data_IF_026082919128
#
_entry.id   IF_026082919128
#
_cell.length_a   1.000
_cell.length_b   1.000
_cell.length_c   1.000
_cell.angle_alpha   90.00
_cell.angle_beta   90.00
_cell.angle_gamma   90.00
#
_symmetry.space_group_name_H-M   'P 1'
#
loop_
_entity.id
_entity.type
_entity.pdbx_description
1 polymer ?
#
# COMPACT_ATOMS: atom_id res chain seq x y z
N UNK A 1 -62.10 15.13 -69.73
CA UNK A 1 -63.42 15.58 -69.26
C UNK A 1 -64.01 14.02 -69.52
N UNK A 2 -64.80 13.65 -67.91
CA UNK A 2 -65.72 12.95 -67.77
C UNK A 2 -65.54 12.94 -66.33
N UNK A 3 -67.13 13.79 -65.70
CA UNK A 3 -66.91 13.38 -64.44
C UNK A 3 -67.64 12.42 -63.73
N UNK A 4 -67.28 11.44 -62.82
CA UNK A 4 -68.40 10.94 -61.33
C UNK A 4 -67.92 11.49 -59.98
N UNK A 5 -68.98 11.92 -59.39
CA UNK A 5 -69.13 12.07 -58.56
C UNK A 5 -69.33 10.95 -56.96
N UNK A 6 -69.16 11.50 -56.06
CA UNK A 6 -69.84 10.75 -54.28
C UNK A 6 -69.49 11.71 -53.69
N UNK A 7 -70.38 12.03 -52.28
CA UNK A 7 -70.93 12.50 -51.32
C UNK A 7 -69.98 11.42 -50.27
N UNK A 8 -69.41 12.18 -49.07
CA UNK A 8 -70.02 11.51 -47.76
C UNK A 8 -70.11 12.30 -46.46
N UNK A 9 -70.90 12.38 -46.01
CA UNK A 9 -71.06 13.77 -44.54
C UNK A 9 -70.49 13.37 -43.32
N UNK A 10 -70.53 13.61 -42.17
CA UNK A 10 -69.70 14.22 -40.96
C UNK A 10 -70.55 13.43 -39.54
N UNK A 11 -69.68 12.54 -39.20
CA UNK A 11 -70.24 12.68 -37.42
C UNK A 11 -69.02 12.66 -36.79
N UNK A 12 -69.61 13.55 -35.22
CA UNK A 12 -69.19 13.50 -34.41
C UNK A 12 -68.37 12.60 -33.12
N UNK A 13 -67.42 12.98 -32.75
CA UNK A 13 -66.55 12.26 -31.91
C UNK A 13 -67.13 12.34 -30.33
N UNK A 14 -67.30 10.92 -29.69
CA UNK A 14 -67.64 10.79 -28.33
C UNK A 14 -66.49 9.99 -28.08
N UNK A 15 -66.30 10.59 -26.33
CA UNK A 15 -65.26 9.28 -25.99
C UNK A 15 -65.45 8.01 -25.33
N UNK A 16 -64.48 7.33 -25.17
CA UNK A 16 -64.46 6.54 -24.03
C UNK A 16 -63.26 6.25 -23.64
N UNK A 17 -62.73 6.14 -22.53
CA UNK A 17 -61.80 6.09 -21.60
C UNK A 17 -61.48 4.57 -21.18
N UNK A 18 -60.77 3.99 -21.65
CA UNK A 18 -60.14 2.90 -20.82
C UNK A 18 -59.37 2.51 -20.24
N UNK A 19 -58.68 2.65 -18.84
CA UNK A 19 -57.77 2.71 -18.13
C UNK A 19 -56.95 1.06 -18.41
N UNK A 20 -55.58 1.11 -18.82
CA UNK A 20 -54.51 -0.05 -18.73
C UNK A 20 -53.97 -0.06 -17.83
N UNK A 21 -54.01 -0.90 -16.36
CA UNK A 21 -53.27 -0.69 -15.35
C UNK A 21 -51.72 -1.93 -16.19
N UNK A 22 -50.75 -0.85 -15.45
CA UNK A 22 -49.74 -1.34 -15.91
C UNK A 22 -49.26 -2.88 -14.48
N UNK A 23 -48.64 -3.47 -15.10
CA UNK A 23 -47.48 -4.62 -14.30
C UNK A 23 -47.26 -4.23 -13.27
N UNK A 24 -47.07 -4.29 -11.97
CA UNK A 24 -46.10 -3.77 -11.09
C UNK A 24 -44.58 -4.14 -11.44
N UNK A 25 -43.57 -3.17 -11.91
CA UNK A 25 -42.41 -3.42 -12.07
C UNK A 25 -41.68 -4.12 -10.83
N UNK A 26 -41.25 -5.32 -11.14
CA UNK A 26 -40.38 -6.09 -10.31
C UNK A 26 -39.41 -4.97 -10.22
N UNK A 27 -39.04 -4.79 -8.66
CA UNK A 27 -37.52 -3.93 -8.80
C UNK A 27 -36.61 -4.55 -9.02
N UNK A 28 -35.73 -4.76 -10.07
CA UNK A 28 -34.54 -5.41 -10.23
C UNK A 28 -33.72 -5.06 -9.06
N UNK A 29 -33.38 -6.15 -8.15
CA UNK A 29 -32.50 -5.80 -7.18
C UNK A 29 -31.24 -5.33 -7.68
N UNK A 30 -30.76 -4.47 -6.73
CA UNK A 30 -29.30 -3.40 -7.35
C UNK A 30 -28.55 -4.40 -7.77
N UNK A 31 -27.30 -4.51 -8.67
CA UNK A 31 -26.50 -5.47 -9.16
C UNK A 31 -25.52 -5.59 -8.04
N UNK A 32 -25.55 -6.42 -6.91
CA UNK A 32 -23.97 -6.07 -5.92
C UNK A 32 -22.59 -5.60 -6.93
N UNK A 33 -22.14 -4.62 -6.13
CA UNK A 33 -21.24 -4.10 -6.74
C UNK A 33 -19.82 -5.10 -7.10
N UNK A 34 -19.41 -5.19 -8.40
CA UNK A 34 -18.66 -6.01 -9.14
C UNK A 34 -17.66 -6.12 -8.09
N UNK A 35 -16.66 -6.99 -7.78
CA UNK A 35 -15.66 -7.46 -7.29
C UNK A 35 -14.25 -6.96 -7.96
N UNK A 36 -13.31 -6.02 -7.01
CA UNK A 36 -12.00 -5.98 -8.10
C UNK A 36 -11.13 -7.09 -7.99
N UNK A 37 -10.28 -6.80 -8.85
CA UNK A 37 -9.11 -8.16 -9.03
C UNK A 37 -8.16 -8.38 -7.70
N UNK A 38 -8.21 -7.74 -6.22
CA UNK A 38 -7.57 -8.06 -5.72
C UNK A 38 -8.72 -8.71 -4.98
N UNK A 39 -10.05 -8.37 -4.78
CA UNK A 39 -11.25 -9.05 -4.24
C UNK A 39 -11.84 -10.40 -4.79
N UNK A 40 -11.08 -10.77 -5.98
CA UNK A 40 -11.48 -11.58 -6.65
C UNK A 40 -10.42 -12.89 -6.39
N UNK A 41 -9.18 -12.90 -5.76
CA UNK A 41 -8.20 -13.25 -5.86
C UNK A 41 -8.46 -14.52 -4.35
N UNK A 42 -9.07 -13.46 -3.54
CA UNK A 42 -9.24 -14.05 -1.98
C UNK A 42 -9.72 -15.56 -1.83
N UNK A 43 -10.70 -16.15 -2.93
CA UNK A 43 -11.40 -17.10 -2.53
C UNK A 43 -10.18 -18.68 -3.41
N UNK A 44 -8.95 -18.23 -3.51
CA UNK A 44 -8.05 -18.70 -4.34
C UNK A 44 -7.48 -19.96 -2.97
N UNK A 45 -7.09 -21.04 -3.02
CA UNK A 45 -6.97 -21.47 -2.03
C UNK A 45 -5.63 -21.43 -1.15
N UNK A 46 -4.64 -20.62 -1.44
CA UNK A 46 -3.31 -20.49 -0.58
C UNK A 46 -3.93 -18.48 0.31
N UNK A 47 -4.61 -18.14 -0.62
CA UNK A 47 -5.25 -16.98 0.57
C UNK A 47 -6.29 -17.96 1.45
N UNK A 48 -6.62 -19.02 1.44
CA UNK A 48 -7.68 -19.10 2.67
C UNK A 48 -6.66 -20.16 3.07
N UNK A 49 -6.06 -20.84 2.70
CA UNK A 49 -4.92 -21.96 3.80
C UNK A 49 -4.12 -20.91 4.89
N UNK A 50 -3.61 -19.82 4.17
CA UNK A 50 -2.86 -18.34 5.28
C UNK A 50 -4.08 -17.91 5.59
N UNK A 51 -5.10 -17.61 5.46
CA UNK A 51 -6.15 -16.87 6.63
C UNK A 51 -6.34 -18.25 7.77
N UNK A 52 -6.45 -19.26 7.48
CA UNK A 52 -6.88 -20.91 8.16
C UNK A 52 -5.57 -21.23 9.20
N UNK A 53 -4.62 -20.68 8.79
CA UNK A 53 -3.37 -21.76 9.17
C UNK A 53 -2.62 -20.05 10.18
N UNK A 54 -2.84 -18.90 10.20
CA UNK A 54 -2.78 -17.45 11.32
C UNK A 54 -4.02 -17.21 11.72
N UNK A 55 -5.17 -18.36 11.75
CA UNK A 55 -6.33 -17.74 13.04
C UNK A 55 -6.99 -16.12 12.10
N UNK A 56 -6.62 -15.80 11.30
CA UNK A 56 -7.03 -14.87 10.62
C UNK A 56 -8.68 -14.66 9.74
N UNK A 57 -9.12 -16.33 9.82
CA UNK A 57 -10.41 -16.45 8.93
C UNK A 57 -11.15 -16.11 9.25
N UNK A 58 -11.40 -15.94 11.18
CA UNK A 58 -12.39 -14.93 11.68
C UNK A 58 -13.04 -13.81 11.43
N UNK A 59 -11.23 -12.71 11.34
CA UNK A 59 -11.43 -11.39 10.98
C UNK A 59 -12.80 -10.54 10.27
N UNK A 60 -12.52 -11.41 8.88
CA UNK A 60 -13.82 -10.63 8.01
C UNK A 60 -15.34 -11.04 8.40
N UNK A 61 -15.44 -12.53 8.43
CA UNK A 61 -16.90 -12.89 9.23
C UNK A 61 -17.37 -12.09 10.37
N UNK A 62 -16.73 -11.67 11.55
CA UNK A 62 -16.82 -10.91 12.46
C UNK A 62 -17.27 -9.30 12.01
N UNK A 63 -16.32 -8.91 11.22
CA UNK A 63 -16.54 -7.63 10.73
C UNK A 63 -17.96 -7.74 10.20
N UNK A 64 -18.09 -8.62 9.01
CA UNK A 64 -19.65 -8.52 8.42
C UNK A 64 -20.70 -8.84 9.21
N UNK A 65 -20.65 -9.37 10.32
CA UNK A 65 -21.70 -9.80 11.49
C UNK A 65 -21.69 -7.86 11.88
N UNK A 66 -20.78 -7.57 12.59
CA UNK A 66 -20.90 -6.16 12.72
C UNK A 66 -21.57 -5.17 11.64
N UNK A 67 -21.10 -5.25 11.04
CA UNK A 67 -21.52 -4.46 9.61
C UNK A 67 -22.50 -4.41 9.41
N UNK A 68 -23.51 -5.60 9.28
CA UNK A 68 -24.88 -5.76 9.05
C UNK A 68 -25.90 -5.70 10.40
N UNK A 69 -24.92 -5.69 11.67
CA UNK A 69 -25.77 -4.71 12.75
C UNK A 69 -26.31 -3.07 12.78
N UNK A 70 -25.24 -2.54 11.96
CA UNK A 70 -25.73 -1.01 11.82
C UNK A 70 -26.32 -0.74 10.90
N UNK A 71 -27.73 -0.17 12.03
CA UNK A 71 -29.04 0.86 11.18
C UNK A 71 -28.28 2.14 10.82
N UNK A 72 -27.32 2.52 10.57
CA UNK A 72 -26.86 3.96 10.27
C UNK A 72 -25.73 4.18 10.02
N UNK A 73 -25.32 5.02 8.65
CA UNK A 73 -23.85 5.26 8.27
C UNK A 73 -23.10 5.79 9.30
N UNK A 74 -23.27 6.39 10.51
CA UNK A 74 -22.43 7.03 11.66
C UNK A 74 -22.41 5.45 12.50
N UNK A 75 -22.82 4.64 12.53
CA UNK A 75 -22.41 3.06 13.50
C UNK A 75 -21.55 2.01 12.47
N UNK A 76 -22.13 2.64 11.28
CA UNK A 76 -20.99 1.44 10.04
C UNK A 76 -19.66 2.32 9.76
N UNK A 77 -19.24 3.46 9.77
CA UNK A 77 -17.93 4.39 9.90
C UNK A 77 -17.33 3.62 11.42
N UNK A 78 -17.99 4.04 12.43
CA UNK A 78 -17.21 3.72 13.80
C UNK A 78 -17.41 1.98 13.45
N UNK A 79 -18.08 1.13 13.10
CA UNK A 79 -17.70 -0.23 12.67
C UNK A 79 -16.10 -0.65 12.11
N UNK A 80 -16.80 -0.02 10.67
CA UNK A 80 -15.52 -0.19 9.84
C UNK A 80 -14.44 0.43 10.27
N UNK A 81 -13.90 2.13 11.05
CA UNK A 81 -12.87 2.34 12.00
C UNK A 81 -12.53 1.43 13.45
N UNK A 82 -12.94 0.75 13.80
CA UNK A 82 -13.00 -0.02 15.08
C UNK A 82 -12.12 -0.99 14.59
N UNK A 83 -12.67 -1.96 13.41
CA UNK A 83 -12.43 -3.23 13.22
C UNK A 83 -11.45 -2.74 11.62
N UNK A 84 -11.16 -1.83 11.36
CA UNK A 84 -9.31 -2.01 10.67
C UNK A 84 -8.67 -1.55 11.63
N UNK A 85 -8.74 -0.18 12.84
CA UNK A 85 -7.96 -0.36 13.81
C UNK A 85 -7.52 -1.55 14.68
N UNK A 86 -8.61 -2.51 14.64
CA UNK A 86 -8.31 -3.99 15.52
C UNK A 86 -7.40 -4.67 14.34
N UNK A 87 -7.79 -4.50 13.12
CA UNK A 87 -6.87 -5.47 12.28
C UNK A 87 -5.51 -5.42 12.23
N UNK A 88 -5.06 -4.06 12.24
CA UNK A 88 -3.75 -3.55 11.94
C UNK A 88 -3.08 -4.18 13.62
N UNK A 89 -3.61 -3.49 14.57
CA UNK A 89 -3.31 -3.82 16.18
C UNK A 89 -2.80 -5.27 15.99
N UNK A 90 -3.66 -6.08 15.39
CA UNK A 90 -3.56 -7.78 15.68
C UNK A 90 -2.89 -8.57 15.02
N UNK A 91 -2.40 -7.83 13.51
CA UNK A 91 -1.55 -8.44 12.65
C UNK A 91 0.40 -7.34 13.34
N UNK A 92 0.57 -6.67 13.95
CA UNK A 92 1.27 -6.25 14.81
C UNK A 92 1.56 -6.82 16.02
N UNK A 93 0.71 -6.90 16.70
CA UNK A 93 0.83 -8.07 17.71
C UNK A 93 1.30 -9.76 17.68
N UNK A 94 0.45 -10.33 16.64
CA UNK A 94 0.65 -10.92 16.06
C UNK A 94 2.32 -11.34 15.52
N UNK A 95 2.84 -10.27 14.92
CA UNK A 95 4.36 -10.24 13.86
C UNK A 95 5.15 -9.97 15.36
N UNK A 96 5.02 -9.78 16.50
CA UNK A 96 5.74 -9.46 17.73
C UNK A 96 5.74 -9.89 18.89
N UNK A 97 5.41 -11.63 18.45
CA UNK A 97 4.67 -12.52 19.61
C UNK A 97 4.09 -12.32 20.56
N UNK A 98 3.24 -11.40 20.35
CA UNK A 98 1.89 -10.77 21.65
C UNK A 98 0.66 -12.01 21.33
N UNK A 99 -0.41 -12.04 22.24
CA UNK A 99 -1.16 -12.59 21.88
C UNK A 99 -1.35 -14.13 21.48
N UNK A 100 -2.48 -14.66 21.44
CA UNK A 100 -2.32 -16.07 21.26
C UNK A 100 -1.80 -16.47 19.60
N UNK A 101 -1.21 -17.37 19.25
CA UNK A 101 -0.72 -18.26 17.93
C UNK A 101 -1.56 -18.34 17.20
N UNK A 102 -3.20 -18.51 17.36
CA UNK A 102 -4.37 -18.33 15.90
C UNK A 102 -3.79 -19.73 14.94
N UNK A 103 -2.77 -20.26 15.52
CA UNK A 103 -2.65 -21.39 14.57
C UNK A 103 -0.85 -21.60 14.27
N UNK A 104 -0.61 -22.15 12.66
CA UNK A 104 0.66 -22.62 12.84
C UNK A 104 1.86 -21.59 11.83
N UNK A 105 1.01 -20.82 11.29
CA UNK A 105 2.01 -19.91 10.51
C UNK A 105 2.95 -19.20 10.88
N UNK A 106 3.71 -19.30 10.84
CA UNK A 106 5.02 -18.03 11.50
C UNK A 106 4.25 -17.12 11.65
N UNK A 107 4.46 -16.04 12.78
CA UNK A 107 4.26 -14.73 13.60
C UNK A 107 4.40 -13.85 12.64
N UNK A 108 5.53 -13.59 11.87
CA UNK A 108 6.22 -12.79 11.27
C UNK A 108 5.42 -12.38 9.73
N UNK A 109 4.70 -13.01 9.38
CA UNK A 109 3.68 -12.89 8.32
C UNK A 109 3.02 -12.00 8.14
N UNK A 110 3.05 -11.32 6.74
CA UNK A 110 2.47 -9.81 6.48
C UNK A 110 0.86 -10.10 5.38
N UNK A 111 0.94 -11.46 5.07
CA UNK A 111 -0.65 -12.19 4.55
C UNK A 111 -1.66 -11.79 5.11
N UNK A 112 -1.72 -12.41 6.11
CA UNK A 112 -2.57 -12.17 7.09
C UNK A 112 -3.52 -11.08 6.86
N UNK A 113 -2.87 -10.07 7.47
CA UNK A 113 -3.40 -8.82 7.35
C UNK A 113 -3.82 -8.19 5.49
N UNK A 114 -3.29 -8.97 4.95
CA UNK A 114 -3.74 -8.37 3.66
C UNK A 114 -4.83 -8.98 3.20
N UNK A 115 -5.16 -9.84 3.44
CA UNK A 115 -5.82 -11.06 2.71
C UNK A 115 -7.36 -10.73 3.66
N UNK A 116 -6.82 -10.46 4.77
CA UNK A 116 -8.39 -10.36 6.19
C UNK A 116 -8.69 -8.57 5.55
N UNK A 117 -8.02 -7.80 5.67
CA UNK A 117 -8.43 -6.81 5.28
C UNK A 117 -9.26 -6.63 3.48
N UNK A 118 -8.87 -7.26 2.47
CA UNK A 118 -9.29 -8.07 1.41
C UNK A 118 -10.87 -8.25 1.62
N UNK A 119 -10.72 -9.28 2.28
CA UNK A 119 -12.22 -9.67 2.92
C UNK A 119 -13.70 -8.76 3.74
N UNK A 120 -12.48 -7.86 4.14
CA UNK A 120 -13.58 -6.95 5.09
C UNK A 120 -13.47 -5.26 4.00
N UNK A 121 -13.28 -5.22 2.90
CA UNK A 121 -13.11 -4.23 1.70
C UNK A 121 -14.54 -5.07 1.09
N UNK A 122 -14.21 -6.50 0.37
CA UNK A 122 -15.23 -6.70 -0.37
C UNK A 122 -16.70 -7.03 0.24
N UNK A 123 -16.76 -6.80 2.12
CA UNK A 123 -18.17 -6.89 2.81
C UNK A 123 -18.18 -5.58 2.79
N UNK A 124 -17.68 -4.54 2.96
CA UNK A 124 -18.38 -3.29 2.63
C UNK A 124 -18.74 -2.70 1.65
N UNK A 125 -17.70 -3.43 0.08
CA UNK A 125 -18.74 -3.24 -1.11
C UNK A 125 -19.82 -3.63 -1.70
N UNK A 126 -20.02 -4.98 -0.90
CA UNK A 126 -21.08 -5.58 -1.34
C UNK A 126 -22.76 -5.62 -0.41
N UNK A 127 -22.36 -4.65 0.85
CA UNK A 127 -23.29 -4.65 1.80
C UNK A 127 -24.14 -3.01 1.40
N UNK A 128 -25.53 -4.07 1.17
CA UNK A 128 -26.97 -2.88 1.74
C UNK A 128 -27.90 -2.95 2.67
N UNK A 129 -27.42 -1.89 2.67
CA UNK A 129 -28.05 -1.71 4.32
C UNK A 129 -29.70 -1.23 4.16
N UNK A 130 -30.82 -1.54 4.88
CA UNK A 130 -32.21 -0.62 4.75
C UNK A 130 -32.17 0.53 4.78
N UNK A 131 -31.42 1.19 5.37
CA UNK A 131 -31.14 2.69 5.62
C UNK A 131 -30.69 3.47 3.93
N UNK A 132 -30.16 2.24 3.45
CA UNK A 132 -29.78 3.12 1.76
C UNK A 132 -28.47 3.49 2.08
N UNK A 133 -27.21 3.16 1.10
CA UNK A 133 -25.91 3.51 1.33
C UNK A 133 -25.53 4.07 0.03
N UNK A 134 -25.46 5.39 -0.16
CA UNK A 134 -25.14 5.85 -1.78
C UNK A 134 -23.33 5.56 -1.81
N UNK A 135 -23.53 5.18 -3.24
CA UNK A 135 -21.58 5.19 -3.63
C UNK A 135 -20.58 6.12 -2.94
N UNK A 136 -21.13 7.59 -3.09
CA UNK A 136 -20.09 8.79 -2.48
C UNK A 136 -19.58 8.35 -0.39
N UNK A 137 -20.81 7.55 0.26
CA UNK A 137 -20.38 7.24 1.29
C UNK A 137 -20.02 5.77 1.49
N UNK A 138 -20.16 4.82 0.20
CA UNK A 138 -19.81 3.86 0.49
C UNK A 138 -18.21 3.83 0.08
N UNK A 139 -17.36 4.64 -0.57
CA UNK A 139 -16.29 4.94 -0.67
C UNK A 139 -15.47 5.82 0.19
N UNK A 140 -16.25 6.79 0.93
CA UNK A 140 -15.62 6.91 2.31
C UNK A 140 -15.53 5.94 3.03
N UNK A 141 -16.43 4.95 3.45
CA UNK A 141 -16.23 3.66 4.09
C UNK A 141 -15.15 3.04 3.81
N UNK A 142 -14.77 2.50 2.45
CA UNK A 142 -13.87 1.98 2.27
C UNK A 142 -12.50 2.93 2.55
N UNK A 143 -12.30 3.82 2.24
CA UNK A 143 -11.13 4.80 2.60
C UNK A 143 -11.17 5.10 3.95
N UNK A 144 -11.76 4.82 4.48
CA UNK A 144 -11.47 4.98 6.16
C UNK A 144 -11.17 3.15 6.98
N UNK A 145 -11.77 2.24 6.10
CA UNK A 145 -10.87 1.05 6.08
C UNK A 145 -9.98 0.70 5.85
N UNK A 146 -9.17 1.25 4.82
CA UNK A 146 -7.45 1.67 3.98
C UNK A 146 -6.96 1.70 5.23
N UNK A 147 -7.06 3.54 5.35
CA UNK A 147 -6.32 3.88 6.11
C UNK A 147 -6.13 3.80 7.56
N UNK A 148 -7.48 2.91 8.07
CA UNK A 148 -7.63 2.39 9.59
C UNK A 148 -6.39 0.57 9.89
N UNK A 149 -6.78 0.31 8.70
CA UNK A 149 -6.56 -1.02 8.64
C UNK A 149 -4.69 -1.37 8.01
N UNK A 150 -4.15 -0.13 7.61
CA UNK A 150 -2.50 0.02 7.35
C UNK A 150 -1.44 0.56 8.21
N UNK A 151 -2.29 0.95 9.07
CA UNK A 151 -1.79 1.70 10.48
C UNK A 151 -1.91 2.92 9.84
N UNK A 152 -1.91 3.87 9.05
CA UNK A 152 -1.83 4.70 8.54
C UNK A 152 -2.39 5.94 9.74
N UNK A 153 -3.70 5.75 10.16
CA UNK A 153 -4.63 6.55 11.14
C UNK A 153 -3.86 6.52 12.52
N UNK A 154 -3.06 5.27 12.72
CA UNK A 154 -2.51 4.97 13.96
C UNK A 154 -0.91 5.18 14.41
N UNK A 155 -0.36 5.54 13.60
CA UNK A 155 0.87 6.37 13.73
C UNK A 155 0.91 7.44 15.03
N UNK A 156 1.36 7.32 16.30
CA UNK A 156 1.77 7.99 17.25
C UNK A 156 2.91 8.00 17.93
N UNK A 157 3.80 9.24 18.42
CA UNK A 157 4.59 9.28 19.02
C UNK A 157 5.09 9.26 20.50
N UNK A 158 5.08 8.72 21.40
CA UNK A 158 5.14 9.19 22.75
C UNK A 158 5.52 10.44 23.27
N UNK A 159 4.95 11.29 24.24
CA UNK A 159 5.14 12.49 24.65
C UNK A 159 6.25 12.12 25.82
N UNK A 160 7.52 13.21 25.00
CA UNK A 160 8.44 13.01 25.94
C UNK A 160 9.69 13.84 25.31
N UNK A 161 10.95 14.12 25.98
CA UNK A 161 11.87 14.54 25.49
C UNK A 161 12.74 13.36 25.70
N UNK A 162 14.21 13.02 24.74
CA UNK A 162 14.94 12.06 24.98
C UNK A 162 14.99 10.72 24.28
N UNK A 163 13.83 11.22 23.19
CA UNK A 163 13.19 9.42 22.65
C UNK A 163 13.10 9.73 20.89
N UNK A 164 14.30 9.39 19.94
CA UNK A 164 13.83 9.82 18.74
C UNK A 164 12.39 8.61 18.17
N UNK A 165 12.21 9.76 17.17
CA UNK A 165 10.99 9.25 16.24
C UNK A 165 11.45 8.95 15.01
N UNK A 166 11.44 7.98 14.65
CA UNK A 166 11.44 7.55 13.10
C UNK A 166 10.45 6.48 12.80
N UNK A 167 9.90 7.27 11.61
CA UNK A 167 8.69 6.73 10.82
C UNK A 167 8.92 5.93 9.62
N UNK A 168 8.83 4.55 9.30
CA UNK A 168 8.92 3.58 8.23
C UNK A 168 7.56 3.38 7.49
N UNK A 169 7.62 3.24 6.18
CA UNK A 169 6.89 2.75 5.61
C UNK A 169 7.04 0.99 4.87
N UNK A 170 6.26 0.44 4.79
CA UNK A 170 6.08 -0.61 3.73
C UNK A 170 4.94 -0.74 2.98
N UNK A 171 4.62 -2.36 2.25
CA UNK A 171 3.99 -2.32 1.08
C UNK A 171 3.09 -3.67 1.30
N UNK A 172 1.85 -3.53 1.21
CA UNK A 172 1.17 -4.81 0.50
C UNK A 172 2.10 -6.07 -0.16
N UNK A 173 1.32 -7.04 0.04
CA UNK A 173 1.64 -8.27 -1.15
C UNK A 173 1.75 -7.86 -2.57
N UNK A 174 1.97 -8.08 -3.53
CA UNK A 174 2.05 -8.15 -5.05
C UNK A 174 2.30 -9.13 -6.07
N UNK A 175 2.24 -8.60 -6.99
CA UNK A 175 2.22 -10.11 -8.14
C UNK A 175 1.67 -11.58 -7.64
N UNK A 176 0.22 -11.22 -7.56
CA UNK A 176 -0.01 -12.28 -6.67
C UNK A 176 -0.53 -12.87 -7.98
N UNK A 177 -0.53 -12.78 -9.57
CA UNK A 177 -0.82 -13.56 -10.80
C UNK A 177 0.05 -14.08 -10.85
N UNK A 178 1.72 -13.99 -10.56
CA UNK A 178 2.19 -15.15 -11.04
C UNK A 178 2.78 -15.94 -9.60
N UNK A 179 2.83 -15.80 -8.75
CA UNK A 179 2.68 -16.42 -7.23
C UNK A 179 1.60 -16.24 -5.79
N UNK A 180 0.49 -16.39 -5.70
CA UNK A 180 -0.55 -16.28 -4.80
C UNK A 180 0.03 -16.43 -3.43
N UNK A 181 1.01 -16.99 -2.86
CA UNK A 181 1.48 -17.41 -1.83
C UNK A 181 2.33 -16.18 -1.46
N UNK A 182 2.80 -15.15 -2.71
CA UNK A 182 4.09 -14.33 -2.28
C UNK A 182 3.44 -13.40 -0.98
N UNK A 183 4.29 -13.11 -0.15
CA UNK A 183 4.72 -12.03 1.44
C UNK A 183 5.69 -10.87 0.56
N UNK A 184 5.06 -9.70 1.44
CA UNK A 184 6.47 -8.83 0.73
C UNK A 184 7.25 -8.45 2.36
N UNK A 185 8.42 -8.39 2.32
CA UNK A 185 9.37 -8.67 3.35
C UNK A 185 9.44 -6.87 3.85
N UNK A 186 8.69 -5.69 3.10
CA UNK A 186 8.59 -4.68 3.39
C UNK A 186 7.50 -4.15 4.39
N UNK A 187 6.69 -5.32 4.17
CA UNK A 187 4.96 -5.21 5.14
C UNK A 187 5.43 -6.34 6.09
N UNK A 188 6.28 -7.08 6.33
CA UNK A 188 6.39 -7.87 7.32
C UNK A 188 7.25 -7.43 8.25
N UNK A 189 8.11 -6.70 7.53
CA UNK A 189 8.92 -5.49 8.73
C UNK A 189 8.09 -4.19 9.15
N UNK A 190 7.21 -3.89 8.26
CA UNK A 190 6.40 -2.59 9.42
C UNK A 190 5.54 -3.45 10.38
N UNK A 191 4.92 -4.57 10.30
CA UNK A 191 4.44 -5.35 11.28
C UNK A 191 5.89 -5.64 12.66
N UNK A 192 6.47 -5.69 12.23
CA UNK A 192 7.86 -6.57 13.52
C UNK A 192 7.73 -5.49 14.17
N UNK A 193 7.85 -4.22 13.49
CA UNK A 193 8.90 -2.88 14.08
C UNK A 193 7.91 -2.11 14.20
N UNK A 194 6.50 -1.68 14.00
CA UNK A 194 5.72 -1.18 14.76
C UNK A 194 5.57 -0.92 16.13
N UNK A 195 5.69 0.49 16.44
CA UNK A 195 5.83 0.13 18.04
C UNK A 195 6.67 0.04 18.67
N UNK A 196 8.00 -0.79 18.13
CA UNK A 196 9.19 -1.02 18.62
C UNK A 196 9.94 -0.22 19.12
N UNK A 197 11.08 -0.05 20.14
CA UNK A 197 11.87 0.88 20.43
C UNK A 197 13.54 0.03 20.50
N UNK A 198 14.22 0.74 19.14
CA UNK A 198 15.59 0.20 19.31
C UNK A 198 16.71 1.41 20.22
N UNK A 199 18.07 0.36 20.41
CA UNK A 199 18.51 1.54 21.45
C UNK A 199 19.56 2.09 20.80
N UNK A 200 20.27 3.34 20.31
CA UNK A 200 21.04 4.15 19.93
C UNK A 200 22.02 4.32 20.84
N UNK A 201 23.02 5.39 20.36
CA UNK A 201 24.10 5.71 21.40
C UNK A 201 23.74 6.56 21.85
N UNK A 202 23.06 7.75 21.29
CA UNK A 202 22.05 8.58 22.12
C UNK A 202 20.96 8.99 22.66
N UNK A 203 20.34 7.50 23.04
CA UNK A 203 19.54 6.96 23.45
C UNK A 203 18.31 6.43 22.66
N UNK A 204 17.15 6.17 23.14
CA UNK A 204 16.18 5.22 22.91
C UNK A 204 15.97 6.43 21.42
N UNK A 205 15.10 5.38 20.28
CA UNK A 205 14.29 5.53 19.24
C UNK A 205 13.44 4.88 18.76
N UNK A 206 12.14 5.66 19.28
CA UNK A 206 10.65 4.70 18.33
C UNK A 206 10.38 4.59 17.06
N UNK A 207 9.89 3.28 16.59
CA UNK A 207 9.74 3.35 15.28
C UNK A 207 8.65 3.01 15.32
N UNK A 208 7.60 3.87 14.71
CA UNK A 208 6.29 3.99 13.92
C UNK A 208 6.02 3.47 12.48
N UNK A 209 5.44 2.58 11.90
CA UNK A 209 5.07 1.97 10.19
C UNK A 209 3.46 2.67 9.85
N UNK A 210 3.94 2.32 8.81
CA UNK A 210 2.31 2.46 7.70
C UNK A 210 2.56 1.18 6.65
N UNK A 211 2.11 0.73 6.21
CA UNK A 211 1.45 0.10 4.86
C UNK A 211 0.63 0.71 4.29
N UNK A 212 1.67 0.85 2.72
CA UNK A 212 1.03 1.14 1.41
C UNK A 212 0.22 0.30 0.20
N UNK A 213 -1.21 0.31 -0.65
CA UNK A 213 -1.77 -0.32 -1.17
C UNK A 213 -0.36 -0.28 -2.68
N UNK A 214 -0.13 -1.54 -3.36
CA UNK A 214 0.42 -1.97 -4.39
C UNK A 214 -0.67 -1.12 -5.46
N UNK A 215 -1.06 0.03 -5.46
CA UNK A 215 -1.89 0.20 -6.77
C UNK A 215 -1.70 2.00 -6.69
N UNK A 216 -1.97 1.98 -8.57
CA UNK A 216 -1.88 3.44 -9.00
C UNK A 216 -2.36 4.32 -8.92
N UNK A 217 -4.02 3.95 -8.68
CA UNK A 217 -4.63 5.36 -7.99
C UNK A 217 -4.63 5.78 -6.90
N UNK A 218 -4.35 4.71 -6.07
CA UNK A 218 -4.13 5.18 -4.63
C UNK A 218 -2.97 6.56 -4.36
N UNK A 219 -1.97 6.25 -5.18
CA UNK A 219 -0.66 7.13 -5.32
C UNK A 219 -1.38 8.59 -5.95
N UNK A 220 -2.28 8.43 -7.46
CA UNK A 220 -2.64 9.50 -7.75
C UNK A 220 -3.52 10.16 -7.06
N UNK A 221 -4.39 9.79 -6.28
CA UNK A 221 -5.12 10.60 -5.18
C UNK A 221 -4.63 11.11 -4.17
N UNK A 222 -2.93 10.58 -3.74
CA UNK A 222 -2.29 11.29 -2.88
C UNK A 222 -2.42 10.62 -1.27
N UNK A 223 -2.08 9.49 -1.46
CA UNK A 223 -2.09 8.43 -0.12
C UNK A 223 -0.54 8.80 0.74
N UNK A 224 -0.02 9.04 -0.35
CA UNK A 224 1.71 8.81 0.33
C UNK A 224 1.44 10.58 0.99
N UNK A 225 1.23 11.67 0.35
CA UNK A 225 1.29 12.69 1.25
C UNK A 225 0.48 12.83 1.81
N UNK A 226 -0.95 12.56 1.91
CA UNK A 226 -2.00 12.25 3.38
C UNK A 226 -1.55 11.51 4.42
N UNK A 227 -0.74 10.41 3.94
CA UNK A 227 -0.21 9.66 5.02
C UNK A 227 1.06 10.53 6.01
N UNK A 228 2.24 10.99 5.50
CA UNK A 228 3.51 11.39 5.46
C UNK A 228 3.39 12.94 6.31
N UNK A 229 2.70 13.88 5.66
CA UNK A 229 2.67 14.97 5.72
C UNK A 229 2.38 15.55 7.24
N UNK A 230 1.72 14.98 7.89
CA UNK A 230 1.42 15.14 9.76
C UNK A 230 2.70 15.04 10.74
N UNK A 231 3.33 13.83 10.21
CA UNK A 231 4.46 13.55 10.69
C UNK A 231 5.68 13.83 10.41
N UNK A 232 6.28 14.00 8.96
CA UNK A 232 7.39 14.40 8.48
C UNK A 232 8.28 15.57 9.56
N UNK A 233 7.23 16.55 10.03
CA UNK A 233 7.76 17.81 10.56
C UNK A 233 8.20 17.06 12.08
N UNK A 234 7.82 16.14 12.74
CA UNK A 234 7.48 16.05 14.11
C UNK A 234 8.72 14.53 14.09
N UNK A 235 9.39 13.74 13.28
CA UNK A 235 10.07 12.40 13.57
C UNK A 235 11.64 13.21 13.24
N UNK A 236 12.68 12.28 13.49
CA UNK A 236 14.03 12.64 13.42
C UNK A 236 14.31 11.53 12.37
N UNK A 237 14.08 10.94 11.76
CA UNK A 237 14.51 10.13 10.63
C UNK A 237 12.86 9.03 10.32
N UNK A 238 13.12 9.53 8.82
CA UNK A 238 12.55 8.49 7.71
C UNK A 238 12.27 7.59 6.80
N UNK A 239 12.00 6.28 6.40
CA UNK A 239 12.54 5.24 5.61
C UNK A 239 11.42 4.44 4.90
N UNK A 240 11.35 5.12 3.56
CA UNK A 240 10.47 3.99 2.81
C UNK A 240 11.21 2.35 2.72
N UNK A 241 10.63 1.49 2.84
CA UNK A 241 10.76 0.13 2.37
C UNK A 241 10.55 -0.58 1.60
N UNK A 242 10.98 -1.21 0.81
CA UNK A 242 10.26 -1.80 -0.16
C UNK A 242 11.11 -3.17 -0.82
N UNK A 243 10.21 -4.09 -1.10
CA UNK A 243 11.16 -5.24 -1.97
C UNK A 243 11.98 -4.65 -3.24
N UNK A 244 13.10 -5.29 -3.47
CA UNK A 244 13.91 -5.28 -4.83
C UNK A 244 14.09 -6.43 -5.02
N UNK A 245 15.66 -6.54 -5.11
CA UNK A 245 16.23 -8.09 -5.76
C UNK A 245 16.99 -9.07 -5.07
N UNK A 246 17.21 -10.38 -5.47
CA UNK A 246 17.71 -11.38 -4.99
C UNK A 246 18.94 -10.72 -4.34
N UNK A 247 19.23 -11.48 -2.87
CA UNK A 247 20.43 -11.42 -2.20
C UNK A 247 21.03 -10.33 -1.43
N UNK A 248 20.23 -8.77 -1.68
CA UNK A 248 20.76 -7.56 -1.53
C UNK A 248 20.06 -6.46 -0.64
N UNK A 249 20.59 -5.98 0.04
CA UNK A 249 20.04 -3.98 0.05
C UNK A 249 20.43 -3.20 -0.78
N UNK A 250 19.72 -2.33 -1.21
CA UNK A 250 19.93 -1.39 -2.33
C UNK A 250 19.40 -0.30 -0.98
N UNK A 251 20.42 0.36 -0.67
CA UNK A 251 20.18 2.03 -0.21
C UNK A 251 20.42 3.34 -1.65
N UNK A 252 18.73 3.97 -1.40
CA UNK A 252 18.37 4.16 -3.17
C UNK A 252 19.06 5.35 -3.01
N UNK A 253 19.90 6.01 -3.75
CA UNK A 253 20.34 7.44 -3.63
C UNK A 253 19.75 8.39 -4.69
N UNK A 254 18.86 7.75 -5.35
CA UNK A 254 18.18 8.78 -6.13
C UNK A 254 17.01 8.25 -6.85
N UNK A 255 15.70 8.52 -6.66
CA UNK A 255 14.72 8.42 -7.34
C UNK A 255 13.90 9.25 -8.30
N UNK A 256 13.32 9.02 -9.09
CA UNK A 256 13.07 9.29 -11.18
C UNK A 256 11.74 9.73 -11.27
N UNK A 257 10.93 10.71 -11.51
CA UNK A 257 9.64 11.38 -11.86
C UNK A 257 8.88 10.47 -12.62
N UNK A 258 9.21 8.82 -12.96
CA UNK A 258 8.38 8.02 -13.92
C UNK A 258 7.76 6.86 -13.52
N UNK A 259 6.84 6.48 -14.48
CA UNK A 259 6.35 5.15 -14.24
C UNK A 259 6.62 4.52 -15.20
N UNK A 260 6.93 2.78 -14.85
CA UNK A 260 7.33 1.87 -16.51
C UNK A 260 6.29 1.51 -17.55
N UNK A 261 4.88 1.24 -16.83
CA UNK A 261 4.04 0.35 -16.81
C UNK A 261 4.28 -1.05 -16.45
N UNK A 262 4.24 -0.82 -15.57
CA UNK A 262 4.61 -2.77 -14.82
C UNK A 262 2.99 -2.65 -14.34
N UNK A 263 2.06 -3.77 -14.31
CA UNK A 263 0.61 -3.40 -13.67
C UNK A 263 0.76 -3.93 -11.70
N UNK A 264 -0.01 -3.61 -11.49
CA UNK A 264 -0.43 -3.09 -10.25
C UNK A 264 -1.35 -4.15 -9.57
N UNK A 265 -1.91 -4.58 -8.11
CA UNK A 265 -2.48 -5.47 -8.01
C UNK A 265 -3.85 -5.41 -8.32
N UNK A 266 -4.15 -4.66 -9.21
CA UNK A 266 -5.49 -4.61 -9.81
C UNK A 266 -5.49 -4.49 -11.03
N UNK A 267 -4.25 -5.18 -11.97
CA UNK A 267 -3.81 -5.03 -13.03
C UNK A 267 -3.53 -4.48 -14.12
N UNK A 268 -3.86 -2.95 -13.45
CA UNK A 268 -3.58 -1.62 -14.08
C UNK A 268 -2.36 -1.09 -14.43
N UNK A 269 -1.47 -0.98 -15.91
CA UNK A 269 -0.86 -0.37 -16.52
C UNK A 269 -0.92 1.27 -16.24
N UNK A 270 0.39 1.65 -15.79
CA UNK A 270 0.18 3.20 -15.80
C UNK A 270 1.69 3.56 -16.20
N UNK A 271 1.99 4.02 -17.64
CA UNK A 271 3.14 4.78 -17.99
C UNK A 271 3.30 6.27 -18.39
N UNK A 272 4.35 6.77 -18.06
CA UNK A 272 4.07 8.26 -17.89
C UNK A 272 4.73 8.95 -16.40
N UNK A 273 5.16 10.38 -16.71
CA UNK A 273 5.48 11.60 -15.44
C UNK A 273 4.52 10.78 -14.35
N UNK A 274 5.07 10.81 -13.18
CA UNK A 274 4.62 10.66 -11.30
C UNK A 274 3.65 11.94 -11.33
N UNK A 275 2.14 11.95 -11.43
CA UNK A 275 1.45 12.92 -11.29
C UNK A 275 1.62 13.55 -9.98
N UNK A 276 2.10 14.69 -9.73
CA UNK A 276 1.97 15.78 -8.64
C UNK A 276 1.23 16.49 -8.25
N UNK A 277 0.20 16.36 -7.59
CA UNK A 277 -1.01 17.55 -7.76
C UNK A 277 -1.15 18.72 -6.72
N UNK A 278 0.02 18.78 -5.78
CA UNK A 278 0.62 20.19 -5.36
C UNK A 278 1.43 20.99 -6.45
N UNK A 279 1.23 22.52 -5.83
CA UNK A 279 1.95 23.75 -6.77
C UNK A 279 2.85 23.66 -6.38
N UNK A 280 3.59 24.14 -7.36
CA UNK A 280 5.60 24.17 -7.59
C UNK A 280 6.00 23.49 -8.88
N UNK A 281 7.33 23.90 -8.81
CA UNK A 281 8.15 22.44 -9.80
C UNK A 281 8.03 21.17 -9.71
N UNK A 282 8.07 20.55 -10.38
CA UNK A 282 8.06 18.70 -10.08
C UNK A 282 9.80 18.55 -10.54
N UNK A 283 10.83 18.36 -9.90
CA UNK A 283 11.91 18.28 -9.97
C UNK A 283 11.95 16.72 -10.77
N UNK A 284 12.89 16.35 -11.95
CA UNK A 284 12.92 14.81 -12.36
C UNK A 284 13.16 14.23 -11.75
N UNK A 285 13.77 14.37 -10.69
CA UNK A 285 14.43 13.65 -9.72
C UNK A 285 14.71 13.96 -8.09
N UNK A 286 14.68 13.43 -7.12
CA UNK A 286 14.85 13.49 -5.81
C UNK A 286 15.91 12.42 -5.00
N UNK A 287 16.45 13.30 -4.25
CA UNK A 287 17.85 12.16 -3.34
C UNK A 287 17.70 11.99 -1.90
N UNK A 288 17.89 10.95 -1.63
CA UNK A 288 18.27 10.32 -0.23
C UNK A 288 18.94 11.52 0.38
N UNK A 289 18.41 11.69 1.76
CA UNK A 289 19.03 12.04 2.77
C UNK A 289 19.63 11.28 4.22
N UNK A 290 19.31 9.78 4.18
CA UNK A 290 19.82 8.90 4.74
C UNK A 290 21.36 8.95 4.59
N UNK A 291 22.02 8.35 5.87
CA UNK A 291 23.47 8.28 6.23
C UNK A 291 24.40 7.18 5.40
N UNK A 292 24.13 7.30 4.20
CA UNK A 292 24.30 5.87 3.52
C UNK A 292 25.60 5.43 3.41
N UNK A 293 26.59 6.32 4.09
CA UNK A 293 27.67 5.92 3.80
C UNK A 293 28.18 4.92 4.98
N UNK A 294 27.37 5.30 6.20
CA UNK A 294 27.36 4.71 7.40
C UNK A 294 27.18 3.68 7.67
N UNK A 295 25.66 3.31 6.78
CA UNK A 295 24.72 2.19 6.66
C UNK A 295 25.70 1.12 5.85
N UNK A 296 26.21 1.75 4.76
CA UNK A 296 27.12 0.76 4.00
C UNK A 296 28.23 0.12 4.79
N UNK A 297 29.33 0.83 5.25
CA UNK A 297 30.10 0.76 6.14
C UNK A 297 29.71 -0.56 7.29
N UNK A 298 28.22 -0.88 8.03
CA UNK A 298 28.20 -1.24 9.03
C UNK A 298 27.56 -2.73 8.85
N UNK A 299 27.61 -3.54 9.65
CA UNK A 299 27.68 -4.66 9.58
C UNK A 299 26.06 -4.56 10.33
N UNK A 300 25.39 -5.41 9.08
CA UNK A 300 23.64 -4.95 9.51
C UNK A 300 23.12 -6.04 9.11
N UNK A 301 23.77 -7.58 9.25
CA UNK A 301 23.18 -8.47 8.64
C UNK A 301 23.86 -9.31 8.01
N UNK A 302 23.32 -10.55 7.45
CA UNK A 302 23.10 -11.59 6.35
C UNK A 302 23.74 -10.91 4.92
N UNK A 303 22.75 -10.16 4.57
CA UNK A 303 22.95 -9.51 3.28
C UNK A 303 23.78 -8.86 3.54
N UNK A 304 24.55 -8.54 2.09
CA UNK A 304 25.23 -7.10 1.89
C UNK A 304 24.23 -5.71 1.43
N UNK A 305 24.35 -4.93 1.76
CA UNK A 305 23.95 -3.45 1.81
C UNK A 305 24.59 -2.64 0.53
N UNK A 306 24.23 -2.73 -0.62
CA UNK A 306 24.97 -1.29 -1.16
C UNK A 306 24.19 0.15 -1.51
N UNK A 307 25.27 1.09 -1.68
CA UNK A 307 24.93 3.06 -1.97
C UNK A 307 24.43 2.25 -3.82
N UNK A 308 23.19 2.64 -3.62
CA UNK A 308 22.94 2.25 -5.25
C UNK A 308 22.56 3.61 -6.17
N UNK A 309 23.73 4.34 -6.77
CA UNK A 309 23.75 5.18 -7.29
C UNK A 309 22.83 5.12 -8.60
N UNK A 310 22.61 4.28 -9.30
CA UNK A 310 22.33 4.07 -10.79
C UNK A 310 21.40 4.36 -11.21
N UNK A 311 20.56 4.91 -12.31
CA UNK A 311 19.31 5.70 -12.96
C UNK A 311 19.58 5.19 -14.28
N UNK A 312 18.06 5.16 -14.69
CA UNK A 312 17.95 5.58 -16.12
C UNK A 312 16.94 6.87 -16.15
N UNK A 313 17.82 7.53 -17.69
CA UNK A 313 17.85 8.61 -17.74
C UNK A 313 17.33 8.91 -19.48
N UNK A 314 16.56 9.94 -19.36
CA UNK A 314 16.91 10.70 -20.76
C UNK A 314 17.94 12.02 -20.80
N UNK A 315 19.28 12.01 -21.48
CA UNK A 315 19.98 13.13 -21.28
C UNK A 315 19.71 14.21 -21.85
N UNK A 316 19.56 15.32 -21.21
CA UNK A 316 19.42 17.12 -21.66
C UNK A 316 19.42 16.88 -22.91
N UNK A 317 18.56 17.33 -24.22
CA UNK A 317 18.67 17.28 -25.50
C UNK A 317 18.77 15.80 -26.29
N UNK A 318 18.64 15.08 -25.45
CA UNK A 318 18.47 13.57 -26.14
C UNK A 318 17.27 13.12 -26.19
N UNK A 319 17.21 12.06 -26.75
CA UNK A 319 15.72 11.05 -27.35
C UNK A 319 15.41 10.10 -26.58
N UNK A 320 16.52 9.32 -26.39
CA UNK A 320 16.94 7.77 -25.85
C UNK A 320 16.87 7.46 -24.83
N UNK A 321 16.52 6.46 -23.70
CA UNK A 321 17.05 6.03 -22.47
C UNK A 321 18.11 5.85 -22.34
N UNK A 322 19.16 6.33 -21.57
CA UNK A 322 20.61 5.78 -20.87
C UNK A 322 20.53 5.05 -19.52
N UNK A 323 21.18 4.33 -19.66
CA UNK A 323 21.67 3.90 -18.05
C UNK A 323 23.15 4.14 -17.59
N UNK A 324 22.93 5.20 -16.13
CA UNK A 324 24.03 5.96 -15.61
C UNK A 324 24.16 5.49 -14.47
N UNK A 325 25.68 4.27 -13.87
CA UNK A 325 25.84 4.15 -13.24
C UNK A 325 25.96 4.83 -11.80
N UNK A 326 26.46 6.11 -12.13
CA UNK A 326 26.68 7.23 -11.27
C UNK A 326 25.76 8.49 -10.65
N UNK A 327 24.59 8.31 -11.11
CA UNK A 327 23.34 9.05 -10.60
C UNK A 327 22.93 10.00 -12.46
N UNK A 328 21.82 10.79 -11.96
CA UNK A 328 21.59 11.32 -13.50
C UNK A 328 22.49 12.47 -14.01
N UNK A 329 22.33 13.10 -15.17
CA UNK A 329 23.24 14.39 -15.10
C UNK A 329 22.21 15.21 -15.24
N UNK A 330 22.41 16.62 -15.26
CA UNK A 330 22.33 17.89 -15.19
C UNK A 330 20.78 18.05 -16.48
N UNK A 331 19.94 18.71 -16.13
CA UNK A 331 18.89 18.96 -16.86
C UNK A 331 18.26 17.29 -17.58
N UNK A 332 18.26 15.86 -17.31
CA UNK A 332 17.95 14.96 -18.05
C UNK A 332 16.35 14.69 -17.31
N UNK A 333 15.86 13.94 -18.20
CA UNK A 333 14.29 13.14 -17.74
C UNK A 333 14.30 11.82 -17.46
N UNK A 334 13.94 11.46 -16.30
CA UNK A 334 13.34 10.49 -15.75
C UNK A 334 12.95 9.18 -15.93
N UNK A 335 13.73 8.33 -16.57
CA UNK A 335 12.78 6.82 -17.03
C UNK A 335 12.83 5.74 -16.09
N UNK A 336 14.27 5.50 -14.56
CA UNK A 336 14.12 5.03 -13.12
C UNK A 336 15.01 5.64 -12.72
N UNK A 337 14.64 5.39 -11.03
CA UNK A 337 15.34 5.79 -10.40
C UNK A 337 16.14 4.73 -10.15
N UNK A 338 16.91 4.54 -8.74
CA UNK A 338 17.90 3.51 -8.11
C UNK A 338 16.28 2.17 -8.00
N UNK A 339 15.83 2.62 -7.38
CA UNK A 339 14.55 1.67 -7.25
C UNK A 339 13.83 1.20 -8.53
N UNK A 340 14.16 1.55 -9.59
CA UNK A 340 13.02 1.51 -10.49
C UNK A 340 12.42 2.41 -11.10
N UNK A 341 10.97 2.24 -11.71
CA UNK A 341 10.31 3.23 -12.03
C UNK A 341 8.75 2.06 -12.08
N UNK A 342 8.59 1.66 -10.93
CA UNK A 342 7.75 0.75 -10.44
C UNK A 342 7.18 1.47 -8.98
N UNK A 343 6.33 1.30 -8.23
CA UNK A 343 5.48 1.57 -6.54
C UNK A 343 6.71 2.25 -5.84
N UNK A 344 7.72 1.31 -5.67
CA UNK A 344 8.54 1.67 -4.72
C UNK A 344 9.35 3.02 -5.65
N UNK A 345 9.88 3.43 -6.58
CA UNK A 345 10.34 4.23 -7.11
C UNK A 345 8.97 5.34 -6.62
N UNK A 346 7.99 5.31 -6.87
CA UNK A 346 6.73 6.22 -6.41
C UNK A 346 7.05 6.73 -5.00
N UNK A 347 6.69 6.04 -4.21
CA UNK A 347 6.95 6.32 -2.83
C UNK A 347 7.79 6.99 -2.26
N UNK A 348 9.16 6.74 -2.79
CA UNK A 348 10.29 7.05 -2.14
C UNK A 348 10.78 8.28 -3.20
N UNK A 349 10.35 8.71 -4.83
CA UNK A 349 9.45 9.96 -5.01
C UNK A 349 9.26 11.14 -4.46
N UNK A 350 7.72 10.37 -4.25
CA UNK A 350 6.87 11.26 -3.36
C UNK A 350 7.25 11.61 -1.53
N UNK A 351 7.76 11.04 -1.24
CA UNK A 351 7.97 10.80 0.17
C UNK A 351 9.31 12.25 0.06
N UNK A 352 10.63 11.63 -0.62
CA UNK A 352 11.85 12.76 -0.42
C UNK A 352 11.60 13.79 -1.29
N UNK A 353 10.08 13.87 -2.09
CA UNK A 353 9.70 15.11 -2.70
C UNK A 353 8.96 15.68 -1.57
N UNK A 354 8.03 15.22 -1.14
CA UNK A 354 7.58 16.12 0.46
C UNK A 354 8.32 16.60 1.36
N UNK A 355 9.00 15.62 2.01
CA UNK A 355 10.60 16.49 2.67
C UNK A 355 11.13 17.27 2.42
N UNK A 356 11.35 17.63 1.01
CA UNK A 356 12.27 18.76 0.41
C UNK A 356 11.09 20.00 0.34
N UNK A 357 9.32 19.44 -0.17
CA UNK A 357 8.89 20.97 -0.04
C UNK A 357 8.39 21.53 1.07
N UNK A 358 8.37 20.99 2.29
CA UNK A 358 8.00 20.85 3.70
C UNK A 358 8.98 22.05 4.19
N UNK A 359 10.75 22.06 3.35
CA UNK A 359 11.82 22.39 3.58
C UNK A 359 12.81 22.00 5.13
N UNK A 360 12.41 20.49 4.79
CA UNK A 360 13.09 19.17 5.65
C UNK A 360 14.32 19.17 5.12
N UNK A 361 14.72 19.15 3.94
CA UNK A 361 16.19 18.40 3.38
C UNK A 361 17.36 18.19 4.14
N UNK A 362 17.63 19.60 5.11
CA UNK A 362 18.66 19.86 5.60
C UNK A 362 18.60 19.40 6.84
N UNK A 363 16.99 18.95 7.99
CA UNK A 363 17.04 18.81 9.36
C UNK A 363 16.37 17.44 8.66
N UNK A 364 16.16 16.49 8.15
CA UNK A 364 15.14 15.48 8.16
C UNK A 364 16.18 14.25 7.28
N UNK A 365 17.03 13.61 8.01
CA UNK A 365 17.25 12.38 7.34
C UNK A 365 16.06 11.59 6.38
N UNK A 366 16.33 11.09 5.26
CA UNK A 366 15.46 10.43 5.01
C UNK A 366 15.59 10.00 3.34
N UNK A 367 14.92 8.71 3.12
CA UNK A 367 15.32 8.15 2.13
C UNK A 367 14.37 6.63 1.71
N UNK A 368 15.54 5.68 0.75
CA UNK A 368 14.65 4.68 0.53
C UNK A 368 15.80 3.54 0.73
N UNK A 369 14.59 2.16 1.05
CA UNK A 369 15.88 1.09 1.25
C UNK A 369 15.18 0.24 0.79
N UNK A 370 15.86 -0.74 -0.85
CA UNK A 370 15.49 -1.94 -1.31
C UNK A 370 16.07 -2.76 0.00
N UNK A 371 15.15 -4.19 -0.02
CA UNK A 371 15.54 -5.41 0.55
C UNK A 371 15.84 -6.45 -0.24
N UNK A 372 15.76 -7.44 -0.12
CA UNK A 372 16.40 -8.64 -0.92
C UNK A 372 14.97 -9.21 -0.87
N UNK A 373 14.64 -9.98 -2.05
CA UNK A 373 13.24 -10.67 -2.19
C UNK A 373 13.31 -12.03 -1.28
N UNK A 374 11.93 -12.10 -0.82
CA UNK A 374 11.92 -13.27 -0.32
C UNK A 374 11.99 -14.92 -1.19
N UNK A 375 12.24 -16.01 -0.37
CA UNK A 375 12.26 -17.21 -1.75
C UNK A 375 12.06 -17.91 -0.90
N UNK A 376 11.27 -19.12 -1.35
CA UNK A 376 10.75 -20.06 -1.28
C UNK A 376 12.39 -21.15 -1.12
N UNK A 377 12.23 -22.20 -0.39
CA UNK A 377 13.26 -23.41 -0.47
C UNK A 377 13.15 -24.10 -1.59
N UNK A 378 14.16 -24.83 -2.05
CA UNK A 378 14.94 -25.27 -3.41
C UNK A 378 13.48 -26.21 -3.57
N UNK A 379 12.45 -27.03 -2.68
CA UNK A 379 11.36 -28.17 -3.20
C UNK A 379 10.25 -27.22 -3.42
N UNK A 380 10.24 -26.19 -3.60
CA UNK A 380 9.07 -24.77 -2.71
C UNK A 380 8.52 -24.11 -3.83
N UNK A 381 9.43 -23.88 -4.82
CA UNK A 381 9.77 -22.80 -5.90
C UNK A 381 8.45 -23.25 -6.92
N UNK A 382 7.69 -24.16 -7.34
CA UNK A 382 6.74 -24.28 -8.14
C UNK A 382 5.54 -23.68 -7.25
N UNK A 383 4.78 -22.38 -8.48
CA UNK A 383 3.78 -22.25 -7.04
C UNK A 383 1.92 -22.95 -7.30
N UNK A 384 2.58 -24.00 -8.24
CA UNK A 384 1.40 -25.04 -8.61
C UNK A 384 1.61 -26.23 -7.36
N UNK A 385 2.48 -26.90 -6.90
CA UNK A 385 2.83 -27.54 -6.23
C UNK A 385 2.70 -27.69 -5.32
N UNK A 386 3.88 -26.42 -4.95
CA UNK A 386 4.19 -25.58 -3.91
C UNK A 386 3.71 -25.89 -2.11
N UNK A 387 3.76 -25.59 -1.21
CA UNK A 387 2.66 -25.14 0.08
C UNK A 387 3.41 -23.34 0.18
N UNK A 388 2.18 -23.33 0.90
CA UNK A 388 2.32 -21.42 1.56
C UNK A 388 3.54 -20.82 2.08
N UNK A 389 4.50 -21.81 2.63
CA UNK A 389 5.24 -21.60 3.77
C UNK A 389 6.54 -22.60 3.47
N UNK A 390 7.47 -22.19 3.77
CA UNK A 390 8.86 -23.22 4.69
C UNK A 390 9.68 -22.77 5.02
N UNK A 391 10.84 -23.26 5.59
CA UNK A 391 11.53 -22.86 6.48
C UNK A 391 12.70 -21.84 6.26
N UNK A 392 12.97 -21.78 5.22
CA UNK A 392 13.76 -21.28 4.50
C UNK A 392 13.41 -19.71 3.81
N UNK A 393 12.06 -19.88 3.63
CA UNK A 393 11.36 -18.57 3.38
C UNK A 393 11.26 -17.78 4.85
N UNK A 394 10.64 -18.45 5.95
CA UNK A 394 10.54 -17.84 7.20
C UNK A 394 11.63 -17.57 7.60
N UNK A 395 12.96 -18.16 7.79
CA UNK A 395 14.58 -17.59 7.95
C UNK A 395 14.90 -16.64 7.19
N UNK A 396 14.46 -16.75 5.62
CA UNK A 396 15.06 -15.55 4.91
C UNK A 396 14.17 -13.89 5.30
N UNK A 397 12.93 -13.93 5.81
CA UNK A 397 12.03 -13.32 5.97
C UNK A 397 12.51 -12.40 7.81
N UNK A 398 13.04 -13.74 8.43
CA UNK A 398 13.59 -13.09 9.90
C UNK A 398 14.58 -12.54 9.74
N UNK A 399 15.80 -13.13 8.82
CA UNK A 399 16.87 -12.10 8.48
C UNK A 399 16.54 -10.73 7.81
N UNK A 400 15.64 -10.31 7.07
CA UNK A 400 15.81 -9.35 6.73
C UNK A 400 15.00 -8.33 7.44
N UNK A 401 13.72 -8.90 8.13
CA UNK A 401 13.34 -7.89 9.10
C UNK A 401 14.32 -7.50 10.38
N UNK A 402 15.21 -8.34 10.40
CA UNK A 402 16.36 -7.99 11.94
C UNK A 402 17.39 -7.11 11.15
N UNK A 403 18.01 -7.49 9.89
CA UNK A 403 18.74 -6.40 8.86
C UNK A 403 18.48 -5.03 8.81
N UNK A 404 16.80 -4.78 8.62
CA UNK A 404 15.83 -3.52 8.30
C UNK A 404 16.04 -2.72 9.55
N UNK A 405 16.07 -3.30 10.76
CA UNK A 405 16.32 -2.91 12.17
C UNK A 405 17.56 -2.96 12.09
N UNK A 406 18.66 -3.55 11.93
CA UNK A 406 19.95 -2.97 12.23
C UNK A 406 20.27 -1.56 11.22
N UNK A 407 19.77 -1.73 9.96
CA UNK A 407 20.22 -0.05 9.33
C UNK A 407 19.42 0.34 10.20
N UNK A 408 18.12 1.04 10.41
CA UNK A 408 17.30 1.86 11.03
C UNK A 408 18.43 2.16 12.42
N UNK A 409 19.05 1.28 13.28
CA UNK A 409 19.58 2.05 13.91
C UNK A 409 20.98 2.66 14.09
N UNK A 410 21.29 1.90 12.81
CA UNK A 410 22.69 2.55 11.67
C UNK A 410 22.33 4.07 11.33
N UNK A 411 21.41 4.47 11.28
CA UNK A 411 20.54 5.63 10.28
C UNK A 411 20.32 6.29 11.48
N UNK A 412 19.57 6.01 12.51
CA UNK A 412 19.35 6.63 13.80
C UNK A 412 20.54 7.24 14.67
N UNK A 413 21.70 6.67 14.59
CA UNK A 413 22.80 6.84 15.12
C UNK A 413 23.54 7.58 14.62
N UNK A 414 23.38 7.58 13.26
CA UNK A 414 24.58 8.66 12.72
C UNK A 414 24.09 9.90 11.98
N UNK A 415 22.58 10.45 12.49
CA UNK A 415 21.98 11.10 12.21
C UNK A 415 22.30 12.57 12.87
N UNK A 416 22.49 11.96 14.64
CA UNK A 416 22.89 12.97 15.21
C UNK A 416 23.85 13.50 15.35
N UNK A 417 24.61 13.32 14.04
CA UNK A 417 26.01 14.22 14.08
C UNK A 417 26.24 14.84 13.18
N UNK A 418 24.63 15.23 12.61
CA UNK A 418 24.79 16.27 11.52
C UNK A 418 24.47 17.40 12.35
N UNK A 419 24.22 17.42 13.55
CA UNK A 419 23.45 18.63 14.06
C UNK A 419 23.96 19.11 15.07
N UNK A 420 25.15 19.10 15.39
CA UNK A 420 26.71 19.83 16.35
C UNK A 420 27.68 19.78 15.07
#
# INVERSE_FOLDING_TARGET
MTHLRVRIGTLGLAALLAGLAAPPAMAAGSPSAALTVEEERLDKAAPQEILRRSGFDRVAPEFTRALSEARSYAQAEQVVVRHGARLWRHAVDRAQGRGPAGGDLARDDDRPLYWSRLGMTRAVRQWEPEFGLTQARRTKLLASLERTSRGQDGIRYPHGKGVKRILVTGFDPFTLDRDIRISNPSGATALALDGTVIETADGPARIETAVFPVRWQDFADGTVERTLRPHLPRVDLFTTVSQGRVGRFDVERTNGAWRGGFPDNENLSVTGTIPVTEPGSQPQWTSTTLPYKEIVAASTGRFPVYDNTEVTEIPAGGTEPVTRPDGPTPGSTARAGGGGNYLSNEIAYRATLLRDRLGLRGSLPGGHVHTPVLQFGTGNTDPATGTVTDAQFVQNRLDIIAQVRSILTVAAGASSKVTE
#
